data_IF_944832623518
#
_entry.id   IF_944832623518
#
_cell.length_a   1.000
_cell.length_b   1.000
_cell.length_c   1.000
_cell.angle_alpha   90.00
_cell.angle_beta   90.00
_cell.angle_gamma   90.00
#
_symmetry.space_group_name_H-M   'P 1'
#
loop_
_entity.id
_entity.type
_entity.pdbx_description
1 polymer ?
#
# COMPACT_ATOMS: atom_id res chain seq x y z
N UNK A 1 -6.12 15.93 -2.54
CA UNK A 1 -5.01 16.34 -1.54
C UNK A 1 -3.69 15.72 -2.66
N UNK A 2 -3.22 16.13 -2.09
CA UNK A 2 -1.08 16.36 -2.46
C UNK A 2 -0.49 16.46 -1.10
N UNK A 3 0.62 15.59 -1.57
CA UNK A 3 1.47 15.06 -0.77
C UNK A 3 2.69 15.44 -1.36
N UNK A 4 3.86 15.60 -0.63
CA UNK A 4 5.27 15.48 -0.78
C UNK A 4 6.32 14.71 -1.08
N UNK A 5 6.54 14.42 -1.95
CA UNK A 5 7.44 13.19 -2.37
C UNK A 5 8.91 12.97 -2.06
N UNK A 6 9.03 12.88 -1.12
CA UNK A 6 10.51 12.75 -0.42
C UNK A 6 11.80 12.21 -1.30
N UNK A 7 12.52 13.22 -1.36
CA UNK A 7 14.05 12.44 -2.04
C UNK A 7 15.14 12.44 -1.37
N UNK A 8 15.87 11.59 -1.23
CA UNK A 8 17.30 11.06 -0.76
C UNK A 8 18.24 11.11 -1.92
N UNK A 9 19.71 11.70 -1.09
CA UNK A 9 20.91 11.97 -1.52
C UNK A 9 20.65 12.75 -2.82
N UNK A 10 22.14 12.53 -3.86
CA UNK A 10 22.72 13.40 -4.94
C UNK A 10 21.77 12.84 -6.36
N UNK A 11 21.61 11.43 -6.12
CA UNK A 11 21.00 10.85 -6.99
C UNK A 11 19.31 11.11 -6.81
N UNK A 12 19.04 11.88 -6.49
CA UNK A 12 17.51 11.92 -5.94
C UNK A 12 16.25 10.58 -5.86
N UNK A 13 16.81 9.89 -4.65
CA UNK A 13 15.73 8.26 -4.54
C UNK A 13 14.85 9.45 -3.99
N UNK A 14 13.90 8.18 -4.68
CA UNK A 14 12.60 8.21 -4.13
C UNK A 14 12.18 7.22 -3.10
N UNK A 15 11.47 8.14 -1.42
CA UNK A 15 11.78 7.23 -0.33
C UNK A 15 10.36 7.18 -0.28
N UNK A 16 9.44 8.60 0.08
CA UNK A 16 8.18 8.24 0.51
C UNK A 16 7.71 9.42 0.14
N UNK A 17 6.24 9.06 0.47
CA UNK A 17 4.91 10.65 0.06
C UNK A 17 4.09 10.86 0.67
N UNK A 18 4.36 11.91 1.38
CA UNK A 18 3.94 12.74 2.96
C UNK A 18 4.96 11.38 3.87
N UNK A 19 3.78 10.49 4.56
CA UNK A 19 3.98 9.41 5.55
C UNK A 19 3.21 8.61 4.83
N UNK A 20 3.50 7.86 3.47
CA UNK A 20 3.53 6.97 3.00
C UNK A 20 4.60 6.20 2.59
N UNK A 21 4.73 4.74 2.57
CA UNK A 21 5.45 4.53 1.79
C UNK A 21 4.98 4.30 0.08
N UNK A 22 6.07 3.87 -0.86
CA UNK A 22 5.97 3.91 -1.86
C UNK A 22 6.07 2.92 -2.80
N UNK A 23 5.46 2.43 -3.80
CA UNK A 23 5.26 0.86 -4.90
C UNK A 23 5.90 2.24 -6.11
N UNK A 24 6.43 1.30 -6.69
CA UNK A 24 6.21 1.39 -8.93
C UNK A 24 5.76 -0.51 -8.79
N UNK A 25 4.95 -0.55 -9.39
CA UNK A 25 4.69 -1.30 -10.36
C UNK A 25 5.01 -1.61 -11.87
N UNK A 26 5.80 -2.22 -12.15
CA UNK A 26 6.42 -1.64 -13.64
C UNK A 26 7.18 -3.09 -14.54
N UNK A 27 7.55 -2.69 -15.69
CA UNK A 27 8.44 -3.15 -16.35
C UNK A 27 9.90 -3.55 -16.49
N UNK A 28 10.49 -3.88 -15.50
CA UNK A 28 11.93 -3.69 -14.88
C UNK A 28 12.78 -3.84 -16.11
N UNK A 29 14.01 -3.16 -15.81
CA UNK A 29 15.63 -3.27 -17.14
C UNK A 29 15.97 -4.65 -17.82
N UNK A 30 15.34 -5.35 -16.76
CA UNK A 30 15.59 -6.65 -17.66
C UNK A 30 14.27 -7.62 -18.38
N UNK A 31 13.17 -6.37 -18.57
CA UNK A 31 11.72 -7.26 -18.95
C UNK A 31 11.27 -7.72 -18.23
N UNK A 32 11.08 -7.78 -17.48
CA UNK A 32 9.95 -8.90 -16.13
C UNK A 32 9.15 -7.78 -15.16
N UNK A 33 7.92 -8.15 -14.84
CA UNK A 33 7.17 -7.30 -14.75
C UNK A 33 7.50 -7.14 -13.28
N UNK A 34 7.80 -6.62 -12.16
CA UNK A 34 8.18 -6.32 -10.79
C UNK A 34 6.97 -5.21 -10.37
N UNK A 35 6.43 -5.12 -8.76
CA UNK A 35 6.41 -4.58 -7.69
C UNK A 35 7.88 -3.97 -7.32
N UNK A 36 8.35 -2.74 -7.25
CA UNK A 36 9.63 -2.35 -6.39
C UNK A 36 9.21 -1.35 -5.56
N UNK A 37 9.91 -1.45 -4.21
CA UNK A 37 9.28 -0.42 -3.13
C UNK A 37 11.01 -0.24 -2.56
N UNK A 38 11.32 1.31 -2.14
CA UNK A 38 12.64 1.20 -1.45
C UNK A 38 12.97 0.48 -0.47
N UNK A 39 14.36 0.23 -0.17
CA UNK A 39 14.79 -0.67 0.64
C UNK A 39 14.79 0.18 2.63
N UNK A 40 14.72 -1.27 3.55
CA UNK A 40 14.68 -0.22 4.44
C UNK A 40 16.41 -0.19 5.07
N UNK A 41 16.44 1.42 4.31
CA UNK A 41 18.01 1.66 4.44
C UNK A 41 18.45 2.46 6.11
N UNK A 42 17.12 2.52 6.83
CA UNK A 42 17.27 3.69 7.81
C UNK A 42 16.60 4.79 7.63
N UNK A 43 16.69 5.53 6.02
CA UNK A 43 15.82 6.57 5.46
C UNK A 43 14.58 6.36 5.59
N UNK A 44 13.46 5.26 5.53
CA UNK A 44 12.29 5.21 5.40
C UNK A 44 11.88 4.48 6.94
N UNK A 45 10.53 4.82 6.71
CA UNK A 45 9.70 4.21 7.68
C UNK A 45 9.35 2.87 7.51
N UNK A 46 9.51 1.73 8.40
CA UNK A 46 9.31 0.32 8.30
C UNK A 46 7.47 -0.01 8.46
N UNK A 47 6.06 0.43 7.66
CA UNK A 47 5.46 1.08 7.43
C UNK A 47 4.25 -0.91 7.33
N UNK A 48 3.58 -0.70 8.56
CA UNK A 48 2.78 -2.42 8.68
C UNK A 48 2.19 -2.49 6.89
N UNK A 49 1.27 -1.49 6.37
CA UNK A 49 0.36 -1.38 5.48
C UNK A 49 1.89 -1.74 4.04
N UNK A 50 3.12 -1.44 4.08
CA UNK A 50 3.97 -1.89 2.82
C UNK A 50 4.41 -3.39 3.56
N UNK A 51 4.26 -3.56 4.59
CA UNK A 51 5.02 -5.26 4.57
C UNK A 51 3.71 -6.02 4.09
N UNK A 52 2.46 -6.26 4.90
CA UNK A 52 1.45 -6.48 4.12
C UNK A 52 1.05 -6.82 2.93
N UNK A 53 1.87 -5.59 1.87
CA UNK A 53 1.78 -5.97 0.57
C UNK A 53 2.69 -6.59 -0.14
N UNK A 54 3.73 -6.32 0.39
CA UNK A 54 4.78 -7.35 0.15
C UNK A 54 4.94 -8.65 0.26
N UNK A 55 4.26 -8.92 1.43
CA UNK A 55 3.88 -10.43 1.26
C UNK A 55 2.71 -11.03 0.69
N UNK A 56 1.74 -10.23 0.53
CA UNK A 56 0.61 -10.40 -0.18
C UNK A 56 1.05 -10.85 -1.63
N UNK A 57 2.04 -9.55 -2.15
CA UNK A 57 2.76 -9.99 -3.85
C UNK A 57 3.12 -10.97 -4.12
N UNK A 58 4.48 -11.75 -2.79
CA UNK A 58 5.19 -12.66 -2.62
C UNK A 58 4.04 -13.70 -2.43
N UNK A 59 2.96 -14.09 -2.21
CA UNK A 59 2.36 -15.08 -1.92
C UNK A 59 1.61 -15.02 -3.07
N UNK A 60 1.35 -13.75 -4.02
CA UNK A 60 0.25 -14.40 -5.20
C UNK A 60 1.39 -15.03 -6.32
N UNK A 61 2.73 -14.64 -6.37
CA UNK A 61 3.72 -14.95 -7.00
C UNK A 61 3.72 -14.99 -8.62
N UNK A 62 2.70 -14.00 -8.73
CA UNK A 62 3.01 -13.84 -10.11
C UNK A 62 3.91 -12.94 -10.99
N UNK A 63 4.59 -11.75 -10.48
CA UNK A 63 5.18 -11.04 -10.38
C UNK A 63 6.91 -10.79 -9.40
N UNK A 64 7.68 -10.51 -9.95
CA UNK A 64 8.87 -9.94 -8.99
C UNK A 64 8.63 -9.54 -7.92
N UNK A 65 8.86 -9.27 -7.08
CA UNK A 65 8.96 -7.97 -5.69
C UNK A 65 10.21 -8.01 -4.85
N UNK A 66 10.29 -6.62 -5.05
CA UNK A 66 12.03 -6.14 -5.01
C UNK A 66 11.76 -5.08 -3.78
N UNK A 67 12.21 -4.93 -2.79
CA UNK A 67 13.37 -3.45 -2.23
C UNK A 67 14.42 -3.33 -2.82
N UNK A 68 13.99 -2.55 -3.54
CA UNK A 68 15.47 -1.51 -3.95
C UNK A 68 15.18 -0.54 -4.54
N UNK A 69 16.11 0.79 -4.18
CA UNK A 69 16.41 1.75 -4.42
C UNK A 69 16.00 2.26 -6.21
N UNK A 70 15.00 3.11 -6.13
CA UNK A 70 14.61 4.07 -7.41
C UNK A 70 14.83 5.22 -7.20
N UNK A 71 15.09 6.08 -8.11
CA UNK A 71 15.77 7.18 -8.88
C UNK A 71 14.86 7.89 -9.33
N UNK A 72 14.75 9.31 -9.05
CA UNK A 72 13.77 10.07 -9.57
C UNK A 72 14.42 9.71 -11.74
N UNK A 73 15.58 9.91 -12.01
CA UNK A 73 16.00 9.52 -13.23
C UNK A 73 15.68 7.81 -13.66
N UNK A 74 15.70 7.60 -13.18
CA UNK A 74 14.74 6.12 -13.62
C UNK A 74 13.32 5.81 -13.88
N UNK A 75 12.32 6.41 -12.71
CA UNK A 75 11.36 6.96 -13.09
C UNK A 75 11.09 7.62 -14.11
N UNK A 76 11.96 8.70 -14.83
CA UNK A 76 11.48 9.45 -15.69
C UNK A 76 11.61 8.69 -16.84
N UNK A 77 12.94 8.17 -17.04
CA UNK A 77 13.35 7.15 -17.99
C UNK A 77 12.37 5.83 -18.23
N UNK A 78 11.72 5.16 -17.12
CA UNK A 78 10.73 4.09 -17.27
C UNK A 78 9.27 4.93 -17.69
N UNK A 79 9.12 5.76 -17.33
CA UNK A 79 7.82 7.27 -18.08
C UNK A 79 8.08 6.83 -19.70
N UNK A 80 9.06 7.19 -19.87
CA UNK A 80 9.53 7.94 -21.37
C UNK A 80 9.35 6.13 -22.34
N UNK A 81 10.21 5.51 -21.70
CA UNK A 81 9.88 4.01 -22.25
C UNK A 81 8.59 3.32 -22.25
N UNK A 82 7.71 4.11 -21.81
CA UNK A 82 6.02 3.20 -21.79
C UNK A 82 6.11 1.62 -20.08
N UNK A 83 6.70 1.98 -19.31
CA UNK A 83 7.41 0.47 -18.65
C UNK A 83 6.88 0.65 -17.16
N UNK A 84 6.15 1.85 -16.82
CA UNK A 84 5.90 1.97 -15.65
C UNK A 84 3.94 1.64 -15.93
N UNK A 85 3.66 0.85 -14.87
CA UNK A 85 2.10 0.62 -14.80
C UNK A 85 1.30 1.39 -13.80
N UNK A 86 1.81 1.18 -12.62
CA UNK A 86 1.10 2.01 -11.46
C UNK A 86 2.47 2.72 -10.73
N UNK A 87 2.19 3.69 -9.93
CA UNK A 87 2.48 3.95 -8.87
C UNK A 87 1.65 4.25 -7.45
N UNK A 88 1.97 4.10 -6.47
CA UNK A 88 0.59 4.60 -4.97
C UNK A 88 1.72 4.32 -3.90
N UNK A 89 1.28 5.10 -2.88
CA UNK A 89 1.63 5.00 -1.62
C UNK A 89 0.66 4.62 -0.91
N UNK A 90 0.94 3.77 0.01
CA UNK A 90 0.46 2.60 0.91
C UNK A 90 0.85 3.08 2.47
N UNK A 91 -0.29 3.40 3.55
CA UNK A 91 0.16 3.88 4.36
C UNK A 91 -1.33 3.77 5.71
N UNK A 92 -1.52 3.60 6.85
CA UNK A 92 -2.57 3.56 8.17
C UNK A 92 -3.78 4.13 7.54
N UNK A 93 -3.34 5.61 7.23
CA UNK A 93 -4.83 6.49 6.76
C UNK A 93 -4.89 6.38 5.20
N UNK A 94 -4.30 5.52 4.70
CA UNK A 94 -4.73 5.11 3.27
C UNK A 94 -4.26 4.45 2.99
N UNK A 95 -4.73 2.75 3.08
CA UNK A 95 -4.48 1.86 2.95
C UNK A 95 -3.22 1.74 1.27
N UNK A 96 -4.11 2.11 0.54
CA UNK A 96 -3.27 1.99 -1.08
C UNK A 96 -4.19 3.44 -1.81
N UNK A 97 -2.78 4.37 -1.96
CA UNK A 97 -3.17 5.49 -2.46
C UNK A 97 -2.71 5.64 -4.01
N UNK A 98 -3.42 5.67 -5.31
CA UNK A 98 -2.61 5.63 -6.47
C UNK A 98 -2.00 7.07 -6.71
N UNK A 99 -1.26 7.33 -7.43
CA UNK A 99 -0.06 9.04 -7.71
C UNK A 99 -0.85 8.70 -9.24
N UNK A 100 -1.08 9.75 -9.38
CA UNK A 100 -1.62 10.21 -10.59
C UNK A 100 -0.62 11.40 -11.64
N UNK A 101 0.17 12.22 -10.60
CA UNK A 101 1.14 13.27 -11.67
C UNK A 101 1.99 13.47 -9.97
N UNK A 102 3.34 13.48 -10.56
CA UNK A 102 4.70 14.01 -9.77
C UNK A 102 4.77 15.48 -10.29
N UNK A 103 5.50 16.74 -9.37
CA UNK A 103 5.79 17.94 -9.93
C UNK A 103 7.34 17.67 -9.90
N UNK A 104 8.46 17.55 -10.67
CA UNK A 104 9.70 17.05 -10.04
C UNK A 104 10.30 18.87 -11.68
N UNK A 105 11.58 19.53 -10.50
CA UNK A 105 12.46 20.24 -11.54
C UNK A 105 11.25 21.44 -12.26
N UNK A 106 10.19 22.16 -12.15
CA UNK A 106 9.43 22.76 -12.82
C UNK A 106 8.88 21.49 -14.08
N UNK A 107 8.97 20.02 -13.96
CA UNK A 107 7.81 19.52 -14.85
C UNK A 107 6.71 18.80 -14.12
N UNK A 108 5.88 18.54 -15.00
CA UNK A 108 4.93 17.46 -14.35
C UNK A 108 4.78 16.27 -15.66
N UNK A 109 5.33 14.91 -14.47
CA UNK A 109 5.53 14.14 -14.82
C UNK A 109 3.81 13.04 -14.75
N UNK A 110 3.24 12.87 -15.72
CA UNK A 110 1.80 12.37 -15.83
C UNK A 110 2.27 10.44 -15.66
N UNK A 111 1.55 10.18 -14.84
CA UNK A 111 1.70 8.89 -14.52
C UNK A 111 0.41 8.20 -15.23
N UNK A 112 0.42 6.91 -15.78
CA UNK A 112 -0.27 5.99 -17.15
C UNK A 112 -1.65 5.70 -15.79
N UNK A 113 -2.63 6.19 -16.55
CA UNK A 113 -4.16 6.54 -15.27
C UNK A 113 -4.87 5.80 -16.76
N UNK A 114 -5.49 4.73 -16.75
CA UNK A 114 -6.58 3.93 -17.50
C UNK A 114 -7.59 3.42 -17.06
N UNK A 115 -8.95 4.23 -16.63
CA UNK A 115 -9.93 4.12 -16.22
C UNK A 115 -10.57 2.61 -16.46
N UNK A 116 -10.54 2.06 -17.24
CA UNK A 116 -11.28 0.51 -17.63
C UNK A 116 -9.70 -0.63 -17.50
N UNK A 117 -8.86 -0.25 -16.77
CA UNK A 117 -7.40 -1.28 -16.36
C UNK A 117 -7.77 -1.82 -15.25
N UNK A 118 -7.43 -3.25 -15.00
CA UNK A 118 -7.62 -4.01 -13.57
C UNK A 118 -6.51 -3.11 -13.34
N UNK A 119 -6.43 -2.88 -11.87
CA UNK A 119 -5.25 -2.40 -11.02
C UNK A 119 -4.64 -3.44 -9.94
N UNK A 120 -3.88 -3.36 -10.23
CA UNK A 120 -2.63 -3.91 -8.83
C UNK A 120 -3.12 -2.64 -7.59
N UNK A 121 -3.44 -1.65 -7.58
CA UNK A 121 -3.41 -0.82 -6.18
C UNK A 121 -5.10 -1.36 -5.79
N UNK A 122 -5.91 -0.85 -7.06
CA UNK A 122 -7.18 -1.71 -6.57
C UNK A 122 -7.53 -3.12 -6.22
N UNK A 123 -6.63 -4.21 -6.39
CA UNK A 123 -6.94 -5.33 -5.95
C UNK A 123 -6.35 -5.54 -4.25
N UNK A 124 -4.85 -4.33 -4.38
CA UNK A 124 -4.57 -4.41 -2.77
C UNK A 124 -5.41 -4.05 -2.16
N UNK A 125 -6.03 -2.50 -2.22
CA UNK A 125 -7.12 -1.90 -1.70
C UNK A 125 -8.14 -3.28 -1.23
N UNK A 126 -9.00 -3.76 -2.11
CA UNK A 126 -9.78 -4.61 -1.86
C UNK A 126 -9.67 -5.87 -0.84
N UNK A 127 -8.58 -6.51 -1.40
CA UNK A 127 -7.86 -7.58 -0.87
C UNK A 127 -7.61 -7.20 1.18
N UNK A 128 -6.65 -6.02 1.23
CA UNK A 128 -6.57 -5.75 2.66
C UNK A 128 -7.63 -5.32 3.56
N UNK A 129 -8.45 -4.15 2.86
CA UNK A 129 -9.82 -4.04 3.37
C UNK A 129 -10.70 -5.40 4.06
N UNK A 130 -10.75 -5.82 2.51
CA UNK A 130 -11.59 -7.93 3.30
C UNK A 130 -10.63 -8.18 4.06
N UNK A 131 -9.58 -8.57 4.54
CA UNK A 131 -9.15 -9.24 5.67
C UNK A 131 -9.49 -8.27 6.98
N UNK A 132 -9.72 -6.65 6.66
CA UNK A 132 -9.43 -5.76 7.98
C UNK A 132 -10.81 -6.08 8.45
N UNK A 133 -12.11 -6.15 7.52
CA UNK A 133 -13.53 -5.88 8.14
C UNK A 133 -13.86 -7.97 8.15
N UNK A 134 -13.26 -8.60 7.59
CA UNK A 134 -13.47 -10.20 8.23
C UNK A 134 -14.18 -10.50 9.46
N UNK A 135 -15.21 -11.09 9.82
CA UNK A 135 -15.73 -11.96 10.66
C UNK A 135 -14.03 -12.72 11.10
N UNK A 136 -14.15 -12.99 12.72
CA UNK A 136 -12.94 -13.36 13.03
C UNK A 136 -12.44 -14.78 13.06
N UNK A 137 -13.72 -15.10 12.20
CA UNK A 137 -13.64 -16.50 11.91
C UNK A 137 -13.67 -16.81 11.07
N UNK A 138 -12.65 -16.04 10.10
CA UNK A 138 -12.49 -16.37 8.88
C UNK A 138 -10.45 -16.81 8.76
N UNK A 139 -10.26 -17.54 8.19
CA UNK A 139 -8.61 -18.10 8.51
C UNK A 139 -7.57 -16.70 7.52
N UNK A 140 -8.34 -15.75 7.21
CA UNK A 140 -7.44 -14.19 6.53
C UNK A 140 -7.09 -13.73 7.93
N UNK A 141 -8.12 -13.68 9.18
CA UNK A 141 -8.32 -12.16 10.18
C UNK A 141 -7.13 -12.80 11.14
N UNK A 142 -6.03 -13.54 10.91
CA UNK A 142 -4.52 -13.83 11.43
C UNK A 142 -4.08 -12.39 11.70
N UNK A 143 -4.18 -11.19 11.05
CA UNK A 143 -3.82 -9.69 11.62
C UNK A 143 -4.27 -9.15 11.90
N UNK A 144 -5.93 -9.30 12.84
CA UNK A 144 -6.69 -8.80 13.46
C UNK A 144 -6.73 -9.24 14.67
N UNK A 145 -7.35 -8.02 15.20
CA UNK A 145 -7.01 -8.15 16.88
C UNK A 145 -8.57 -7.39 17.31
N UNK A 146 -9.61 -8.59 18.22
CA UNK A 146 -10.66 -8.60 18.48
C UNK A 146 -10.84 -7.58 19.42
N UNK A 147 -11.10 -6.01 19.86
CA UNK A 147 -11.11 -6.12 21.44
C UNK A 147 -12.30 -5.97 22.10
N UNK A 148 -11.96 -6.56 23.65
CA UNK A 148 -12.85 -7.10 24.66
C UNK A 148 -14.33 -6.11 24.77
N UNK A 149 -14.14 -4.64 24.29
CA UNK A 149 -14.62 -3.72 24.87
C UNK A 149 -15.87 -3.58 23.38
N UNK A 150 -15.93 -4.51 22.00
CA UNK A 150 -16.67 -4.13 21.22
C UNK A 150 -17.66 -5.74 21.17
N UNK A 151 -17.47 -6.61 22.33
CA UNK A 151 -18.94 -7.36 22.64
C UNK A 151 -19.89 -6.36 22.88
N UNK A 152 -19.58 -5.35 23.88
CA UNK A 152 -21.33 -4.51 24.06
C UNK A 152 -21.64 -4.22 23.10
N UNK A 153 -21.24 -3.53 22.06
CA UNK A 153 -21.53 -3.00 20.79
C UNK A 153 -22.31 -3.58 19.91
N UNK A 154 -21.76 -5.26 19.84
CA UNK A 154 -22.21 -6.07 19.34
C UNK A 154 -23.49 -6.98 19.91
N UNK A 155 -23.58 -7.03 20.84
CA UNK A 155 -24.55 -7.51 21.55
C UNK A 155 -25.87 -6.82 22.19
N UNK A 156 -25.58 -5.19 22.04
CA UNK A 156 -26.21 -4.49 21.73
C UNK A 156 -27.33 -4.50 20.07
N UNK A 157 -26.15 -3.89 19.54
CA UNK A 157 -26.64 -4.64 17.50
C UNK A 157 -27.14 -5.38 17.27
N UNK A 158 -26.87 -7.16 17.89
CA UNK A 158 -27.54 -8.03 17.96
C UNK A 158 -28.28 -8.91 18.83
N UNK A 159 -28.72 -7.67 19.65
CA UNK A 159 -29.71 -8.40 20.41
C UNK A 159 -29.39 -9.25 21.71
N UNK A 160 -28.30 -10.20 21.82
CA UNK A 160 -27.67 -11.25 22.51
C UNK A 160 -27.01 -10.58 23.56
N UNK A 161 -27.38 -10.08 24.68
CA UNK A 161 -27.30 -9.77 25.78
C UNK A 161 -27.48 -11.17 26.79
N UNK A 162 -26.21 -11.90 27.45
CA UNK A 162 -26.43 -13.13 27.84
C UNK A 162 -27.10 -12.49 29.15
N UNK A 163 -27.76 -13.09 30.31
CA UNK A 163 -28.71 -12.55 31.55
C UNK A 163 -28.18 -12.76 32.13
N UNK A 164 -26.72 -12.93 32.68
CA UNK A 164 -25.82 -13.13 33.77
C UNK A 164 -24.91 -12.53 34.33
N UNK A 165 -24.56 -11.84 33.21
CA UNK A 165 -23.61 -10.11 33.54
C UNK A 165 -24.37 -8.99 34.50
N UNK A 166 -24.14 -9.04 35.66
CA UNK A 166 -24.02 -8.18 36.81
C UNK A 166 -22.89 -6.96 36.47
N UNK A 167 -23.33 -5.80 36.39
CA UNK A 167 -22.68 -4.75 36.18
C UNK A 167 -22.16 -4.07 37.66
N UNK A 168 -20.64 -3.77 37.76
CA UNK A 168 -19.78 -2.91 38.65
C UNK A 168 -19.11 -2.38 37.35
N UNK A 169 -19.93 -1.12 37.74
CA UNK A 169 -19.12 0.49 37.27
C UNK A 169 -18.65 0.14 35.68
#
# INVERSE_FOLDING_TARGET
>A
MHSVLWLYGEDHQITEAGTMNLFLHWINEDGEEELATPPLDGVILPGITRQSIIELAQKWGEFKVSERSITMAHLERALKENRVMELFGSGTACVVSPVGHIMYQGKSLHLPWQENTPRLSSRLLKELTDIQVSPFSTPSAVWCVEPISCIWLLCTAYGRIPSDWSFLV
#
